data_IF_721886070567
#
_entry.id   IF_721886070567
#
_cell.length_a   1.000
_cell.length_b   1.000
_cell.length_c   1.000
_cell.angle_alpha   90.00
_cell.angle_beta   90.00
_cell.angle_gamma   90.00
#
_symmetry.space_group_name_H-M   'P 1'
#
loop_
_entity.id
_entity.type
_entity.pdbx_description
1 polymer ?
#
# COMPACT_ATOMS: atom_id res chain seq x y z
N UNK A 1 -3.51 93.26 11.03
CA UNK A 1 -4.07 91.92 12.10
C UNK A 1 -4.91 91.43 12.35
N UNK A 2 -5.90 90.65 11.65
CA UNK A 2 -7.00 91.00 11.44
C UNK A 2 -7.64 89.47 11.42
N UNK A 3 -8.74 89.02 12.17
CA UNK A 3 -9.63 87.69 11.81
C UNK A 3 -9.68 86.86 12.91
N UNK A 4 -10.53 86.63 13.44
CA UNK A 4 -11.25 85.18 14.54
C UNK A 4 -11.98 84.67 14.16
N UNK A 5 -12.34 83.52 14.32
CA UNK A 5 -13.58 82.69 14.68
C UNK A 5 -13.40 81.53 13.18
N UNK A 6 -14.34 80.43 14.20
CA UNK A 6 -14.41 79.24 13.49
C UNK A 6 -14.26 77.87 14.54
N UNK A 7 -15.26 77.82 15.12
CA UNK A 7 -15.45 76.67 15.70
C UNK A 7 -16.46 75.52 15.09
N UNK A 8 -16.32 74.39 14.90
CA UNK A 8 -16.93 73.36 14.32
C UNK A 8 -16.68 71.68 15.11
N UNK A 9 -18.09 70.79 14.97
CA UNK A 9 -18.14 70.15 15.64
C UNK A 9 -17.89 68.39 16.26
N UNK A 10 -17.90 67.71 16.84
CA UNK A 10 -19.02 66.81 16.83
C UNK A 10 -18.54 65.42 16.22
N UNK A 11 -18.32 64.41 16.70
CA UNK A 11 -17.89 62.99 16.35
C UNK A 11 -18.32 62.46 15.24
N UNK A 12 -18.75 62.26 14.70
CA UNK A 12 -19.40 60.71 13.66
C UNK A 12 -18.64 59.38 13.33
N UNK A 13 -18.68 58.44 14.24
CA UNK A 13 -18.41 57.22 13.47
C UNK A 13 -18.13 56.67 12.55
N UNK A 14 -17.78 56.06 11.72
CA UNK A 14 -17.95 55.23 10.20
C UNK A 14 -17.24 53.84 10.45
N UNK A 15 -17.48 53.06 10.41
CA UNK A 15 -16.92 51.59 10.60
C UNK A 15 -16.02 50.99 9.47
N UNK A 16 -15.71 49.77 9.98
CA UNK A 16 -15.49 48.71 8.16
C UNK A 16 -13.93 48.59 8.25
N UNK A 17 -12.99 47.90 8.85
CA UNK A 17 -12.97 46.56 8.71
C UNK A 17 -12.11 45.89 8.03
N UNK A 18 -10.86 45.78 8.75
CA UNK A 18 -9.55 44.68 8.28
C UNK A 18 -9.84 43.55 7.64
N UNK A 19 -9.64 44.22 6.48
CA UNK A 19 -9.52 43.17 5.27
C UNK A 19 -8.09 42.61 4.58
N UNK A 20 -7.80 41.71 5.81
CA UNK A 20 -6.42 41.11 5.47
C UNK A 20 -6.66 40.01 4.09
N UNK A 21 -6.93 39.80 3.26
CA UNK A 21 -7.29 38.75 2.20
C UNK A 21 -5.70 37.95 2.34
N UNK A 22 -5.68 36.95 3.24
CA UNK A 22 -5.26 35.92 3.32
C UNK A 22 -5.50 34.94 2.60
N UNK A 23 -4.84 34.90 1.43
CA UNK A 23 -5.14 33.63 0.54
C UNK A 23 -4.33 32.41 0.71
N UNK A 24 -4.61 31.31 1.76
CA UNK A 24 -4.54 29.96 1.98
C UNK A 24 -5.22 29.20 0.87
N UNK A 25 -3.78 29.62 -0.02
CA UNK A 25 -3.71 27.89 -0.93
C UNK A 25 -3.73 26.71 -0.19
N UNK A 26 -4.38 26.20 0.32
CA UNK A 26 -3.97 24.62 0.71
C UNK A 26 -4.34 24.46 -0.41
N UNK A 27 -2.76 23.63 -0.79
CA UNK A 27 -2.16 22.37 -1.25
C UNK A 27 -3.03 21.32 -0.81
N UNK A 28 -4.06 20.97 -0.95
CA UNK A 28 -3.97 19.89 -0.86
C UNK A 28 -3.53 18.90 -1.38
N UNK A 29 -2.30 18.10 -1.51
CA UNK A 29 -1.30 17.13 -1.82
C UNK A 29 -2.21 16.42 -1.78
N UNK A 30 -3.38 15.83 -2.94
CA UNK A 30 -4.21 14.72 -2.57
C UNK A 30 -2.90 13.43 -2.99
N UNK A 31 -3.52 12.63 -2.49
CA UNK A 31 -2.90 11.27 -2.39
C UNK A 31 -3.08 10.60 -3.45
N UNK A 32 -1.86 10.44 -4.24
CA UNK A 32 -2.41 9.83 -5.66
C UNK A 32 -3.24 8.74 -5.65
N UNK A 33 -3.71 8.42 -6.86
CA UNK A 33 -5.00 7.35 -6.17
C UNK A 33 -3.80 6.53 -6.37
N UNK A 34 -4.04 5.19 -5.84
CA UNK A 34 -3.45 3.47 -6.07
C UNK A 34 -2.09 3.53 -6.00
N UNK A 35 -1.49 4.83 -4.59
CA UNK A 35 0.10 4.19 -4.06
C UNK A 35 -0.52 2.54 -3.33
N UNK A 36 0.61 1.93 -3.82
CA UNK A 36 0.65 0.63 -3.19
C UNK A 36 1.38 0.90 -2.10
N UNK A 37 1.99 1.54 -1.06
CA UNK A 37 2.56 1.36 0.22
C UNK A 37 1.54 1.73 0.93
N UNK A 38 1.97 0.71 2.04
CA UNK A 38 1.09 0.27 3.29
C UNK A 38 1.04 -0.92 3.44
N UNK A 39 -0.29 -1.94 4.11
CA UNK A 39 -0.41 -2.80 4.22
C UNK A 39 -1.86 -3.22 3.37
N UNK A 40 -1.64 -4.54 2.93
CA UNK A 40 -2.89 -5.31 2.17
C UNK A 40 -3.20 -6.25 2.96
N UNK A 41 -4.81 -6.78 2.99
CA UNK A 41 -5.26 -8.26 2.81
C UNK A 41 -5.84 -8.60 2.15
N UNK A 42 -5.35 -9.86 1.52
CA UNK A 42 -5.81 -10.68 0.59
C UNK A 42 -7.41 -10.59 0.45
N UNK A 43 -8.44 -11.48 -0.41
CA UNK A 43 -9.35 -12.88 0.00
C UNK A 43 -9.00 -13.69 0.99
N UNK A 44 -7.76 -13.96 0.84
CA UNK A 44 -7.26 -15.44 1.55
C UNK A 44 -6.69 -14.96 2.39
N UNK A 45 -7.04 -13.84 3.24
CA UNK A 45 -6.28 -13.43 4.30
C UNK A 45 -4.41 -13.19 4.38
N UNK A 46 -4.19 -13.51 3.88
CA UNK A 46 -3.04 -13.16 3.85
C UNK A 46 -2.56 -11.73 3.36
N UNK A 47 -1.51 -11.41 4.22
CA UNK A 47 -1.10 -10.15 4.30
C UNK A 47 0.34 -9.47 3.50
N UNK A 48 0.38 -8.25 3.06
CA UNK A 48 1.35 -8.01 2.59
C UNK A 48 1.84 -6.53 2.80
N UNK A 49 2.97 -5.89 3.17
CA UNK A 49 3.28 -4.48 3.54
C UNK A 49 3.93 -4.20 2.42
N UNK A 50 4.00 -3.33 1.68
CA UNK A 50 4.70 -2.12 0.65
C UNK A 50 5.37 -1.32 0.92
N UNK A 51 6.63 -1.05 0.95
CA UNK A 51 7.56 -0.12 1.17
C UNK A 51 7.98 0.54 -0.02
N UNK A 52 7.72 1.75 -0.46
CA UNK A 52 8.22 2.29 -1.77
C UNK A 52 9.84 2.45 -1.28
N UNK A 53 10.35 2.12 -2.36
CA UNK A 53 12.24 2.48 -2.52
C UNK A 53 12.61 3.35 -3.13
N UNK A 54 12.41 3.79 -4.70
CA UNK A 54 12.42 4.80 -5.07
C UNK A 54 11.64 5.57 -5.87
N UNK A 55 11.73 6.30 -6.96
CA UNK A 55 10.75 7.50 -8.04
C UNK A 55 10.83 6.53 -9.01
N UNK A 56 10.91 4.99 -9.35
CA UNK A 56 11.77 4.90 -10.96
C UNK A 56 10.02 3.87 -10.83
N UNK A 57 9.54 3.67 -9.45
CA UNK A 57 8.56 2.95 -9.76
C UNK A 57 9.11 1.64 -9.21
N UNK A 58 10.29 1.08 -8.80
CA UNK A 58 10.63 -0.11 -7.94
C UNK A 58 9.77 0.42 -6.22
N UNK A 59 9.46 -0.54 -5.82
CA UNK A 59 9.21 -1.08 -4.47
C UNK A 59 9.52 -2.56 -3.50
N UNK A 60 9.74 -2.40 -2.55
CA UNK A 60 10.31 -4.01 -1.73
C UNK A 60 9.34 -4.13 -0.75
N UNK A 61 9.11 -5.15 -0.05
CA UNK A 61 8.12 -5.32 1.25
C UNK A 61 8.35 -6.35 1.24
N UNK A 62 6.83 -6.95 2.42
CA UNK A 62 6.85 -8.07 3.44
C UNK A 62 5.67 -8.85 3.00
N UNK A 63 5.39 -9.85 2.45
CA UNK A 63 4.39 -11.08 2.18
C UNK A 63 4.47 -12.25 3.25
N UNK A 64 3.16 -11.97 3.97
CA UNK A 64 2.92 -13.12 5.31
C UNK A 64 1.38 -14.30 4.45
N UNK A 65 1.78 -15.74 3.72
CA UNK A 65 1.13 -15.88 3.61
C UNK A 65 -0.04 -16.49 4.61
N UNK A 66 -0.80 -17.02 3.98
CA UNK A 66 -2.42 -17.44 5.39
C UNK A 66 -2.16 -18.72 4.85
N UNK A 67 -2.34 -19.39 3.60
CA UNK A 67 -2.03 -20.29 3.20
C UNK A 67 -0.88 -21.04 2.59
N UNK A 68 -0.28 -22.41 2.75
CA UNK A 68 0.90 -23.26 2.05
C UNK A 68 0.81 -23.98 2.06
N UNK A 69 1.38 -24.79 0.52
CA UNK A 69 1.17 -25.92 -0.16
C UNK A 69 1.28 -27.17 1.18
N UNK A 70 2.45 -27.09 1.25
CA UNK A 70 3.61 -28.39 2.45
C UNK A 70 2.89 -28.27 3.92
N UNK A 71 1.56 -27.64 3.86
CA UNK A 71 1.10 -27.52 5.06
C UNK A 71 1.85 -26.94 6.78
N UNK A 72 3.42 -26.50 5.72
CA UNK A 72 4.43 -26.37 7.08
C UNK A 72 3.92 -24.78 7.73
N UNK A 73 4.20 -24.26 8.63
CA UNK A 73 4.26 -22.74 9.42
C UNK A 73 4.35 -21.41 7.91
N UNK A 74 3.84 -21.03 7.56
CA UNK A 74 3.95 -19.50 6.84
C UNK A 74 5.03 -18.99 7.60
N UNK A 75 6.41 -18.26 7.51
CA UNK A 75 6.90 -17.31 7.51
C UNK A 75 6.51 -16.09 6.77
N UNK A 76 7.18 -14.41 7.33
CA UNK A 76 7.69 -13.47 6.54
C UNK A 76 8.73 -13.78 5.26
N UNK A 77 8.05 -13.42 4.66
CA UNK A 77 8.59 -13.32 2.71
C UNK A 77 8.96 -12.37 2.72
N UNK A 78 10.01 -11.55 1.70
CA UNK A 78 10.79 -10.48 1.14
C UNK A 78 9.83 -10.88 -0.16
N UNK A 79 9.41 -9.71 -0.74
CA UNK A 79 8.95 -9.50 -1.78
C UNK A 79 9.43 -7.89 -2.56
N UNK A 80 9.93 -8.05 -3.91
CA UNK A 80 10.31 -6.89 -4.67
C UNK A 80 9.72 -6.39 -5.78
N UNK A 81 9.50 -5.64 -6.39
CA UNK A 81 8.62 -5.28 -7.54
C UNK A 81 8.72 -3.77 -8.17
N UNK A 82 7.80 -3.80 -9.26
CA UNK A 82 7.63 -2.64 -10.03
C UNK A 82 5.79 -2.04 -10.59
N UNK A 83 6.21 -0.50 -10.32
CA UNK A 83 4.73 -0.07 -10.55
C UNK A 83 4.87 0.88 -11.85
N UNK A 84 4.20 0.45 -12.86
CA UNK A 84 4.09 1.36 -14.12
C UNK A 84 3.40 2.85 -13.28
N UNK A 85 3.99 3.77 -14.18
CA UNK A 85 3.81 5.42 -13.98
C UNK A 85 2.15 5.28 -14.45
N UNK A 86 2.20 6.54 -13.68
CA UNK A 86 -0.12 6.66 -13.93
C UNK A 86 0.11 7.69 -15.79
N UNK A 87 -0.18 6.53 -16.47
CA UNK A 87 -0.42 7.42 -17.61
C UNK A 87 -2.01 7.66 -17.92
N UNK A 88 -2.03 8.54 -19.29
CA UNK A 88 -3.00 9.36 -19.37
C UNK A 88 -4.74 8.87 -19.59
N UNK A 89 -4.52 7.35 -19.66
CA UNK A 89 -5.64 6.51 -19.98
C UNK A 89 -6.13 5.29 -18.76
N UNK A 90 -5.66 5.42 -17.72
CA UNK A 90 -5.72 4.14 -16.96
C UNK A 90 -5.16 3.99 -15.88
N UNK A 91 -5.68 3.23 -14.76
CA UNK A 91 -5.26 3.13 -13.51
C UNK A 91 -3.75 2.12 -13.67
N UNK A 92 -3.08 2.09 -12.56
CA UNK A 92 -1.14 1.95 -12.90
C UNK A 92 -1.39 0.29 -12.79
N UNK A 93 -0.63 -0.65 -13.70
CA UNK A 93 -0.23 -1.92 -13.38
C UNK A 93 0.87 -1.89 -12.72
N UNK A 94 0.99 -3.30 -12.24
CA UNK A 94 2.33 -3.36 -11.36
C UNK A 94 2.50 -4.91 -11.16
N UNK A 95 3.84 -5.52 -11.17
CA UNK A 95 3.92 -6.63 -11.19
C UNK A 95 5.07 -7.09 -9.65
N UNK A 96 5.18 -8.22 -8.76
CA UNK A 96 6.22 -8.21 -7.43
C UNK A 96 6.37 -9.86 -7.72
N UNK A 97 7.55 -10.10 -6.99
CA UNK A 97 7.65 -11.21 -6.56
C UNK A 97 7.95 -11.62 -5.29
N UNK A 98 7.48 -12.67 -4.72
CA UNK A 98 7.62 -13.14 -3.33
C UNK A 98 8.44 -14.64 -3.52
N UNK A 99 10.04 -14.33 -2.58
CA UNK A 99 10.75 -15.27 -2.35
C UNK A 99 10.06 -16.21 -1.25
N UNK A 100 9.76 -17.64 -1.24
CA UNK A 100 9.67 -18.28 -0.03
C UNK A 100 10.84 -18.80 0.89
N UNK A 101 11.90 -18.11 0.70
CA UNK A 101 13.25 -18.71 1.18
C UNK A 101 13.24 -18.98 2.42
N UNK A 102 12.15 -18.44 3.84
CA UNK A 102 12.47 -19.22 5.23
C UNK A 102 11.35 -20.46 5.21
N UNK A 103 10.71 -21.41 4.45
CA UNK A 103 9.88 -22.33 4.64
C UNK A 103 9.46 -23.29 3.37
N UNK A 104 10.29 -22.42 1.92
CA UNK A 104 9.92 -23.29 0.88
C UNK A 104 10.92 -22.72 -0.19
N UNK A 105 11.29 -23.74 -1.08
CA UNK A 105 11.85 -23.41 -2.27
C UNK A 105 11.08 -22.67 -3.30
N UNK A 106 10.39 -22.64 -3.39
CA UNK A 106 9.02 -21.77 -4.30
C UNK A 106 9.47 -20.56 -4.60
N UNK A 107 8.90 -19.75 -6.02
CA UNK A 107 8.56 -18.52 -5.84
C UNK A 107 6.98 -18.48 -5.91
N UNK A 108 6.91 -17.47 -5.95
CA UNK A 108 5.69 -16.79 -6.31
C UNK A 108 5.65 -15.20 -7.25
N UNK A 109 5.08 -15.18 -8.46
CA UNK A 109 4.97 -13.68 -8.98
C UNK A 109 4.12 -13.67 -9.07
N UNK A 110 3.63 -12.43 -8.91
CA UNK A 110 1.88 -11.67 -9.22
C UNK A 110 1.91 -10.73 -10.17
N UNK A 111 1.29 -10.23 -11.11
CA UNK A 111 0.88 -9.25 -11.76
C UNK A 111 -0.40 -8.80 -11.63
N UNK A 112 -1.06 -7.08 -11.39
CA UNK A 112 -1.98 -7.01 -11.56
C UNK A 112 -1.86 -5.41 -11.94
N UNK A 113 -3.31 -5.00 -11.11
CA UNK A 113 -3.84 -3.78 -11.60
C UNK A 113 -4.45 -3.21 -10.26
N UNK A 114 -3.78 -1.74 -10.01
CA UNK A 114 -4.91 -1.20 -8.84
C UNK A 114 -6.34 -0.62 -9.42
N UNK A 115 -7.11 -0.52 -8.63
CA UNK A 115 -8.38 0.10 -8.88
C UNK A 115 -8.87 1.03 -7.30
N UNK A 116 -9.88 2.39 -8.11
CA UNK A 116 -10.35 2.79 -6.94
C UNK A 116 -11.92 2.84 -7.45
N UNK A 117 -12.60 2.37 -6.52
CA UNK A 117 -14.32 2.65 -6.81
C UNK A 117 -14.84 4.05 -6.30
N UNK A 118 -16.18 3.94 -6.52
CA UNK A 118 -16.86 5.02 -6.59
C UNK A 118 -17.28 5.59 -4.92
N UNK A 119 -16.58 5.14 -4.10
CA UNK A 119 -16.90 5.43 -2.79
C UNK A 119 -15.12 5.76 -2.39
N UNK A 120 -14.27 5.66 -3.33
CA UNK A 120 -12.45 5.81 -2.81
C UNK A 120 -12.04 4.61 -2.18
N UNK A 121 -12.42 3.20 -2.20
CA UNK A 121 -11.63 2.72 -1.76
C UNK A 121 -10.75 1.76 -2.79
N UNK A 122 -9.69 1.47 -2.33
CA UNK A 122 -8.63 0.75 -3.57
C UNK A 122 -8.61 -0.79 -3.37
N UNK A 123 -8.14 -1.09 -4.17
CA UNK A 123 -8.72 -2.70 -4.68
C UNK A 123 -7.51 -3.03 -5.83
N UNK A 124 -6.58 -4.37 -5.47
CA UNK A 124 -5.31 -4.64 -6.25
C UNK A 124 -5.99 -6.08 -6.52
N UNK A 125 -6.21 -5.99 -8.13
CA UNK A 125 -6.14 -7.42 -8.69
C UNK A 125 -5.61 -7.82 -9.36
N UNK A 126 -5.32 -8.65 -8.80
CA UNK A 126 -3.84 -9.81 -9.24
C UNK A 126 -4.07 -11.56 -9.76
N UNK A 127 -3.16 -11.58 -10.65
CA UNK A 127 -2.85 -12.90 -11.06
C UNK A 127 -1.72 -13.73 -9.97
N UNK A 128 -1.67 -14.76 -10.15
CA UNK A 128 -0.19 -15.09 -9.59
C UNK A 128 -0.13 -16.24 -10.36
N UNK A 129 1.79 -16.68 -10.48
CA UNK A 129 1.98 -18.04 -10.58
C UNK A 129 2.92 -18.57 -9.26
N UNK A 130 2.51 -19.44 -8.86
CA UNK A 130 3.73 -20.16 -7.79
C UNK A 130 4.17 -21.19 -8.74
N UNK A 131 5.35 -20.80 -8.51
CA UNK A 131 6.39 -22.18 -9.17
C UNK A 131 7.18 -22.48 -8.09
N UNK A 132 7.07 -24.19 -8.02
CA UNK A 132 7.85 -24.66 -7.12
C UNK A 132 9.38 -25.34 -7.98
N UNK A 133 9.98 -25.96 -7.02
CA UNK A 133 11.11 -26.15 -7.59
C UNK A 133 11.42 -27.72 -8.17
N UNK A 134 11.60 -27.98 -9.44
CA UNK A 134 11.68 -29.40 -10.11
C UNK A 134 12.56 -29.83 -9.36
N UNK A 135 12.45 -31.36 -8.99
CA UNK A 135 13.38 -32.42 -8.57
C UNK A 135 14.50 -32.69 -9.83
N UNK A 136 13.51 -32.60 -11.24
CA UNK A 136 13.89 -32.99 -12.83
C UNK A 136 13.16 -32.51 -13.68
N UNK A 137 13.64 -32.03 -15.25
CA UNK A 137 13.03 -31.53 -16.40
C UNK A 137 12.05 -32.56 -16.27
N UNK A 138 12.18 -33.60 -16.22
CA UNK A 138 10.80 -34.31 -16.56
C UNK A 138 9.27 -34.32 -15.25
N UNK A 139 9.81 -33.71 -14.27
CA UNK A 139 9.02 -32.94 -13.24
C UNK A 139 8.46 -31.68 -13.17
N UNK A 140 9.18 -30.93 -14.61
CA UNK A 140 8.17 -29.44 -14.69
C UNK A 140 7.17 -29.13 -15.05
N UNK A 141 6.72 -30.04 -15.33
CA UNK A 141 4.85 -29.77 -16.27
C UNK A 141 4.10 -29.77 -15.20
N UNK A 142 4.18 -30.05 -13.99
CA UNK A 142 3.26 -30.11 -12.51
C UNK A 142 4.01 -28.94 -11.55
N UNK A 143 4.94 -28.20 -12.03
CA UNK A 143 5.50 -27.45 -11.00
C UNK A 143 5.11 -26.05 -10.84
N UNK A 144 3.78 -25.78 -11.90
CA UNK A 144 3.42 -24.37 -11.63
C UNK A 144 1.65 -24.71 -10.89
N UNK A 145 1.16 -23.79 -10.27
CA UNK A 145 -0.29 -22.93 -10.59
C UNK A 145 -0.36 -21.57 -10.54
N UNK A 146 -1.81 -21.56 -10.59
CA UNK A 146 -1.81 -20.35 -10.98
C UNK A 146 -3.28 -19.78 -10.06
N UNK A 147 -3.45 -18.78 -9.96
CA UNK A 147 -4.49 -18.46 -9.19
C UNK A 147 -4.72 -16.63 -9.19
N UNK A 148 -5.89 -16.59 -8.81
CA UNK A 148 -5.90 -14.97 -8.64
C UNK A 148 -6.48 -14.28 -6.86
N UNK A 149 -6.13 -13.04 -6.41
CA UNK A 149 -6.70 -12.65 -5.33
C UNK A 149 -7.04 -11.15 -5.73
N UNK A 150 -7.41 -10.68 -5.08
CA UNK A 150 -7.93 -8.90 -4.63
C UNK A 150 -7.55 -8.68 -3.71
N UNK A 151 -6.54 -8.05 -3.46
CA UNK A 151 -5.97 -6.85 -1.65
C UNK A 151 -6.85 -5.61 -1.86
N UNK A 152 -7.27 -5.85 -0.39
CA UNK A 152 -8.19 -4.63 -0.16
C UNK A 152 -6.71 -3.65 0.91
N UNK A 153 -6.95 -2.48 1.19
CA UNK A 153 -6.74 -1.53 2.15
C UNK A 153 -6.80 -1.96 3.89
N UNK A 154 -5.98 -2.73 4.19
CA UNK A 154 -5.88 -3.01 5.72
C UNK A 154 -5.40 -1.46 6.57
N UNK A 155 -6.17 -1.09 7.32
CA UNK A 155 -6.07 0.48 8.29
C UNK A 155 -5.05 -0.51 9.70
N UNK A 156 -4.16 -0.10 9.59
CA UNK A 156 -3.27 -0.53 11.22
C UNK A 156 -3.96 1.10 11.85
N UNK A 157 -3.87 0.20 13.48
CA UNK A 157 -3.57 1.28 14.52
C UNK A 157 -2.17 1.76 14.37
N UNK A 158 -1.71 2.52 14.88
CA UNK A 158 -0.32 3.21 15.13
C UNK A 158 1.03 2.01 16.03
N UNK A 159 1.60 1.86 14.93
CA UNK A 159 2.04 0.97 15.88
C UNK A 159 2.41 -0.74 14.96
N UNK A 160 1.08 -1.02 14.40
CA UNK A 160 0.68 -2.62 14.16
C UNK A 160 1.81 -2.87 12.77
N UNK A 161 3.00 -3.43 12.42
CA UNK A 161 3.68 -4.03 11.67
C UNK A 161 3.08 -5.22 11.13
N UNK A 162 3.15 -5.43 10.34
CA UNK A 162 3.10 -6.68 9.61
C UNK A 162 3.78 -7.56 9.93
N UNK A 163 4.95 -7.93 11.17
CA UNK A 163 5.73 -9.04 12.18
C UNK A 163 4.32 -9.03 13.31
N UNK A 164 3.92 -7.87 13.83
CA UNK A 164 3.22 -7.75 15.05
C UNK A 164 1.71 -8.83 14.21
N UNK A 165 1.47 -8.72 13.04
CA UNK A 165 0.36 -9.69 12.50
C UNK A 165 0.68 -11.56 12.55
N UNK A 166 1.74 -11.59 12.28
CA UNK A 166 2.08 -12.94 12.04
C UNK A 166 1.76 -13.83 13.62
N UNK A 167 1.07 -14.89 13.17
CA UNK A 167 1.44 -15.82 14.53
C UNK A 167 2.06 -16.74 14.68
N UNK A 168 2.96 -16.69 16.01
CA UNK A 168 4.02 -17.81 16.13
C UNK A 168 4.18 -19.24 15.62
N UNK A 169 5.17 -19.30 14.59
CA UNK A 169 5.26 -20.80 15.02
C UNK A 169 5.36 -21.63 15.53
N UNK A 170 4.48 -22.62 15.89
CA UNK A 170 4.66 -23.51 16.70
C UNK A 170 5.98 -24.39 16.54
N UNK A 171 7.12 -24.27 17.92
CA UNK A 171 7.74 -24.93 17.34
C UNK A 171 7.74 -26.49 17.61
N UNK A 172 7.51 -27.30 16.53
CA UNK A 172 6.93 -28.42 16.54
C UNK A 172 8.27 -29.50 17.28
N UNK A 173 7.94 -29.49 18.95
CA UNK A 173 8.56 -30.28 19.22
C UNK A 173 8.21 -31.69 18.86
N UNK A 174 9.56 -32.07 18.43
CA UNK A 174 9.78 -33.54 18.06
C UNK A 174 8.95 -34.47 18.96
N UNK A 175 7.81 -35.75 18.60
CA UNK A 175 7.80 -36.37 19.91
C UNK A 175 8.97 -37.47 20.16
N UNK A 176 9.55 -37.01 20.66
CA UNK A 176 10.31 -38.41 21.67
C UNK A 176 9.80 -39.81 22.09
N UNK A 177 9.73 -40.37 20.60
CA UNK A 177 9.84 -41.93 21.33
C UNK A 177 9.80 -42.48 20.55
#
# INVERSE_FOLDING_TARGET
>A
MQGRVGAVPGVAAMRSGAFILVLAVALAEGAAPCQLNGLWRNDQDSLMEISVSRDNGDFQGQYLTRVTLSGGCAQISPLKGTQQQLGDGGWPTFAFTVRWDRFSNATTAFVGQCFVDADGKEMLTTTWLLREAAESLEQDWKTTRVGRNIFTRKHTTRGKTLQSLSPPCEDGSSPAL
#
